data_IF_568086324104
#
_entry.id   IF_568086324104
#
_cell.length_a   1.000
_cell.length_b   1.000
_cell.length_c   1.000
_cell.angle_alpha   90.00
_cell.angle_beta   90.00
_cell.angle_gamma   90.00
#
_symmetry.space_group_name_H-M   'P 1'
#
loop_
_entity.id
_entity.type
_entity.pdbx_description
1 polymer ?
#
# COMPACT_ATOMS: atom_id res chain seq x y z
N UNK A 1 -5.02 18.23 -18.59
CA UNK A 1 -3.57 18.74 -19.31
C UNK A 1 -2.39 18.33 -18.18
N UNK A 2 -2.53 16.99 -18.58
CA UNK A 2 -0.97 16.58 -17.31
C UNK A 2 0.50 16.19 -17.85
N UNK A 3 0.51 16.61 -19.41
CA UNK A 3 1.99 16.42 -19.78
C UNK A 3 2.94 17.91 -19.50
N UNK A 4 1.80 18.51 -19.30
CA UNK A 4 2.66 20.29 -18.25
C UNK A 4 2.82 20.40 -17.20
N UNK A 5 2.80 19.18 -16.15
CA UNK A 5 3.06 18.97 -14.69
C UNK A 5 4.38 18.23 -14.73
N UNK A 6 5.31 18.09 -13.79
CA UNK A 6 6.60 17.44 -13.69
C UNK A 6 6.43 16.85 -12.58
N UNK A 7 7.41 15.31 -13.00
CA UNK A 7 7.93 14.16 -12.22
C UNK A 7 6.63 13.41 -11.63
N UNK A 8 6.29 13.83 -10.02
CA UNK A 8 5.04 13.36 -9.21
C UNK A 8 3.87 13.25 -9.59
N UNK A 9 4.40 15.13 -10.39
CA UNK A 9 2.63 15.70 -10.68
C UNK A 9 1.85 15.14 -11.43
N UNK A 10 3.38 14.68 -12.53
CA UNK A 10 2.92 14.30 -14.15
C UNK A 10 2.12 12.84 -13.80
N UNK A 11 2.76 11.94 -12.73
CA UNK A 11 2.67 10.25 -12.73
C UNK A 11 0.93 10.54 -11.89
N UNK A 12 0.91 11.81 -10.94
CA UNK A 12 -0.61 11.48 -10.13
C UNK A 12 -1.16 12.13 -10.91
N UNK A 13 -1.20 12.50 -11.90
CA UNK A 13 -2.35 13.43 -12.83
C UNK A 13 -2.58 11.87 -13.82
N UNK A 14 -1.76 11.43 -14.34
CA UNK A 14 -1.67 10.09 -14.97
C UNK A 14 -2.55 9.09 -14.43
N UNK A 15 -2.47 8.76 -13.05
CA UNK A 15 -3.36 7.94 -11.93
C UNK A 15 -4.79 8.51 -11.87
N UNK A 16 -4.84 9.82 -11.66
CA UNK A 16 -6.70 10.58 -11.81
C UNK A 16 -6.47 10.06 -12.53
N UNK A 17 -6.35 9.96 -13.71
CA UNK A 17 -7.26 9.84 -15.36
C UNK A 17 -7.34 8.27 -15.49
N UNK A 18 -6.60 7.58 -14.90
CA UNK A 18 -6.66 6.41 -15.01
C UNK A 18 -8.05 5.72 -14.06
N UNK A 19 -7.83 6.23 -12.74
CA UNK A 19 -8.98 6.34 -12.25
C UNK A 19 -10.34 6.83 -12.38
N UNK A 20 -10.16 8.02 -13.03
CA UNK A 20 -11.46 8.46 -13.59
C UNK A 20 -12.51 7.92 -13.68
N UNK A 21 -13.64 8.06 -14.41
CA UNK A 21 -15.15 7.52 -14.49
C UNK A 21 -14.37 6.67 -15.75
N UNK A 22 -14.51 5.29 -16.00
CA UNK A 22 -14.12 4.73 -17.27
C UNK A 22 -14.94 5.70 -18.59
N UNK A 23 -13.84 6.07 -19.39
CA UNK A 23 -14.18 6.86 -20.64
C UNK A 23 -15.47 6.01 -21.06
N UNK A 24 -16.40 6.79 -21.63
CA UNK A 24 -17.90 6.13 -21.62
C UNK A 24 -17.05 5.41 -22.77
N UNK A 25 -17.38 4.17 -22.66
CA UNK A 25 -16.53 2.93 -24.21
C UNK A 25 -17.58 2.72 -25.06
N UNK A 26 -17.52 3.03 -26.28
CA UNK A 26 -18.11 2.25 -26.88
C UNK A 26 -18.61 0.74 -26.05
N UNK A 27 -20.12 0.58 -26.03
CA UNK A 27 -20.52 -0.96 -25.63
C UNK A 27 -19.49 -1.80 -26.26
N UNK A 28 -18.94 -3.27 -25.31
CA UNK A 28 -18.87 -4.25 -25.74
C UNK A 28 -19.27 -4.75 -27.14
N UNK A 29 -18.94 -4.80 -28.71
CA UNK A 29 -20.04 -4.83 -29.22
C UNK A 29 -20.63 -6.38 -28.96
N UNK A 30 -22.09 -6.72 -27.99
CA UNK A 30 -22.39 -7.97 -27.90
C UNK A 30 -23.42 -8.53 -29.40
N UNK A 31 -23.64 -6.88 -30.40
CA UNK A 31 -24.04 -7.83 -31.72
C UNK A 31 -23.44 -8.71 -32.27
N UNK A 32 -22.15 -8.49 -32.58
CA UNK A 32 -21.16 -9.48 -32.94
C UNK A 32 -21.59 -11.25 -32.22
N UNK A 33 -21.94 -12.31 -33.28
CA UNK A 33 -22.16 -13.58 -32.54
C UNK A 33 -21.07 -14.17 -32.57
N UNK A 34 -20.61 -15.03 -31.07
CA UNK A 34 -19.93 -15.53 -30.22
C UNK A 34 -19.11 -16.52 -31.99
N UNK A 35 -19.80 -17.08 -32.45
CA UNK A 35 -19.52 -17.81 -33.85
C UNK A 35 -18.72 -16.97 -34.49
N UNK A 36 -19.37 -15.53 -35.14
CA UNK A 36 -18.11 -14.76 -35.99
C UNK A 36 -17.11 -14.73 -35.55
N UNK A 37 -17.34 -14.50 -34.22
CA UNK A 37 -15.61 -14.47 -33.24
C UNK A 37 -14.73 -15.45 -33.82
N UNK A 38 -15.27 -16.47 -33.52
CA UNK A 38 -14.81 -17.56 -33.69
C UNK A 38 -14.12 -17.64 -34.99
N UNK A 39 -14.56 -17.41 -35.62
CA UNK A 39 -14.38 -17.25 -37.67
C UNK A 39 -12.92 -16.27 -37.60
N UNK A 40 -13.59 -15.39 -37.21
CA UNK A 40 -12.45 -14.19 -37.17
C UNK A 40 -10.81 -14.38 -36.08
N UNK A 41 -10.97 -14.70 -35.38
CA UNK A 41 -9.86 -16.31 -34.13
C UNK A 41 -9.02 -17.07 -35.07
N UNK A 42 -10.22 -17.57 -35.47
CA UNK A 42 -9.61 -18.72 -36.79
C UNK A 42 -8.47 -18.51 -37.81
N UNK A 43 -8.90 -17.35 -38.51
CA UNK A 43 -9.03 -16.51 -39.78
C UNK A 43 -7.28 -16.00 -39.68
N UNK A 44 -7.41 -15.43 -38.80
CA UNK A 44 -6.03 -14.32 -38.10
C UNK A 44 -6.15 -14.16 -36.72
N UNK A 45 -5.49 -15.36 -35.97
CA UNK A 45 -5.73 -15.50 -34.65
C UNK A 45 -4.63 -14.20 -34.22
N UNK A 46 -3.79 -13.40 -34.72
CA UNK A 46 -2.88 -12.49 -34.08
C UNK A 46 -3.33 -10.96 -34.24
N UNK A 47 -3.83 -10.90 -35.72
CA UNK A 47 -4.52 -9.86 -35.36
C UNK A 47 -6.68 -9.44 -34.63
N UNK A 48 -7.12 -11.18 -34.33
CA UNK A 48 -7.96 -10.75 -33.40
C UNK A 48 -7.25 -10.66 -31.83
N UNK A 49 -6.46 -11.52 -31.39
CA UNK A 49 -5.80 -11.10 -30.12
C UNK A 49 -5.38 -9.70 -29.65
N UNK A 50 -4.97 -8.90 -30.63
CA UNK A 50 -4.52 -7.83 -30.58
C UNK A 50 -5.62 -7.15 -30.20
N UNK A 51 -6.55 -7.01 -31.34
CA UNK A 51 -7.88 -6.27 -30.84
C UNK A 51 -8.25 -6.37 -29.56
N UNK A 52 -8.36 -7.93 -29.34
CA UNK A 52 -8.54 -8.19 -27.82
C UNK A 52 -8.04 -7.53 -26.99
N UNK A 53 -7.13 -7.30 -26.91
CA UNK A 53 -5.88 -7.12 -26.10
C UNK A 53 -5.99 -5.10 -25.33
N UNK A 54 -6.46 -4.69 -27.01
CA UNK A 54 -6.23 -3.02 -26.88
C UNK A 54 -7.60 -3.02 -26.48
N UNK A 55 -8.83 -3.51 -26.72
CA UNK A 55 -9.99 -3.58 -26.29
C UNK A 55 -10.59 -3.59 -24.81
N UNK A 56 -10.11 -4.70 -24.38
CA UNK A 56 -9.92 -5.29 -22.94
C UNK A 56 -9.17 -4.14 -21.62
N UNK A 57 -7.95 -3.90 -22.38
CA UNK A 57 -7.02 -3.36 -21.73
C UNK A 57 -7.69 -1.76 -21.13
N UNK A 58 -8.36 -0.83 -22.50
CA UNK A 58 -8.56 0.18 -22.52
C UNK A 58 -10.39 0.42 -21.50
N UNK A 59 -10.79 -0.74 -21.36
CA UNK A 59 -11.93 -0.79 -20.15
C UNK A 59 -11.53 -1.24 -18.88
N UNK A 60 -10.28 -1.82 -18.56
CA UNK A 60 -9.91 -2.50 -17.47
C UNK A 60 -9.06 -1.31 -17.11
N UNK A 61 -9.08 -0.27 -17.17
CA UNK A 61 -7.98 0.93 -17.33
C UNK A 61 -6.96 0.66 -15.21
N UNK A 62 -7.93 0.41 -14.57
CA UNK A 62 -7.54 0.45 -13.24
C UNK A 62 -6.12 -1.09 -12.86
N UNK A 63 -6.49 -2.13 -13.69
CA UNK A 63 -5.27 -3.31 -13.45
C UNK A 63 -3.86 -2.75 -14.28
N UNK A 64 -3.19 -2.92 -13.83
CA UNK A 64 -1.41 -2.96 -14.20
C UNK A 64 -1.19 -3.62 -15.10
N UNK A 65 -0.42 -3.59 -16.21
CA UNK A 65 0.18 -4.79 -17.07
C UNK A 65 -0.35 -6.04 -16.74
N UNK A 66 0.61 -6.46 -15.24
CA UNK A 66 0.50 -7.70 -15.63
C UNK A 66 -0.73 -8.33 -14.81
N UNK A 67 -1.60 -7.72 -13.91
CA UNK A 67 -3.05 -8.20 -13.75
C UNK A 67 -3.75 -8.28 -15.00
N UNK A 68 -3.90 -7.40 -15.83
CA UNK A 68 -4.38 -7.01 -17.23
C UNK A 68 -4.07 -8.29 -18.11
N UNK A 69 -3.01 -9.00 -18.05
CA UNK A 69 -2.18 -9.87 -18.94
C UNK A 69 -3.10 -11.52 -18.45
N UNK A 70 -3.31 -11.33 -17.09
CA UNK A 70 -4.09 -12.69 -17.01
C UNK A 70 -4.90 -12.07 -16.72
N UNK A 71 -5.89 -11.74 -16.81
CA UNK A 71 -7.13 -11.44 -17.35
C UNK A 71 -7.36 -11.88 -18.66
N UNK A 72 -6.92 -10.74 -19.37
CA UNK A 72 -7.22 -11.55 -21.11
C UNK A 72 -6.63 -13.01 -21.37
N UNK A 73 -5.84 -13.47 -20.73
CA UNK A 73 -5.44 -15.12 -20.68
C UNK A 73 -6.66 -15.83 -20.31
N UNK A 74 -7.11 -15.35 -19.05
CA UNK A 74 -8.50 -16.17 -18.97
C UNK A 74 -9.34 -15.80 -20.07
N UNK A 75 -9.62 -14.73 -20.55
CA UNK A 75 -10.63 -14.37 -21.48
C UNK A 75 -10.82 -15.25 -22.77
N UNK A 76 -9.17 -15.12 -23.35
CA UNK A 76 -8.85 -15.60 -24.82
C UNK A 76 -8.93 -17.19 -25.00
N UNK A 77 -8.65 -18.00 -22.98
CA UNK A 77 -9.09 -19.21 -22.97
C UNK A 77 -10.42 -19.91 -23.88
N UNK A 78 -11.56 -18.64 -23.70
CA UNK A 78 -13.13 -19.06 -24.24
C UNK A 78 -12.55 -19.90 -25.98
N UNK A 79 -12.03 -18.63 -26.72
CA UNK A 79 -12.23 -19.12 -27.75
C UNK A 79 -10.69 -20.26 -28.38
N UNK A 80 -9.70 -20.09 -27.46
CA UNK A 80 -8.65 -21.52 -27.90
C UNK A 80 -9.57 -22.47 -27.91
N UNK A 81 -10.49 -22.87 -26.65
CA UNK A 81 -11.51 -24.17 -26.16
C UNK A 81 -12.43 -24.11 -27.17
N UNK A 82 -13.80 -23.22 -27.16
CA UNK A 82 -14.87 -23.53 -28.23
C UNK A 82 -14.95 -23.01 -28.85
N UNK A 83 -13.95 -22.31 -30.02
CA UNK A 83 -14.17 -22.05 -31.48
C UNK A 83 -13.62 -23.93 -31.73
N UNK A 84 -13.01 -24.76 -31.24
CA UNK A 84 -12.27 -25.86 -31.86
C UNK A 84 -14.09 -26.97 -31.69
N UNK A 85 -14.89 -26.98 -31.25
CA UNK A 85 -15.54 -27.87 -30.65
C UNK A 85 -17.12 -27.06 -31.21
N UNK A 86 -17.86 -28.57 -32.34
CA UNK A 86 -19.08 -28.51 -32.87
C UNK A 86 -20.64 -28.26 -32.00
N UNK A 87 -20.76 -28.22 -30.83
CA UNK A 87 -20.83 -27.69 -29.85
C UNK A 87 -20.91 -26.16 -29.38
N UNK A 88 -21.29 -25.52 -29.78
CA UNK A 88 -20.01 -23.67 -29.29
C UNK A 88 -20.98 -23.17 -27.93
N UNK A 89 -22.53 -23.23 -28.43
CA UNK A 89 -23.37 -22.76 -27.42
C UNK A 89 -22.77 -23.31 -25.90
N UNK A 90 -22.95 -24.78 -25.38
CA UNK A 90 -22.89 -25.05 -24.05
C UNK A 90 -21.48 -24.61 -23.77
N UNK A 91 -20.46 -24.52 -24.61
CA UNK A 91 -19.04 -24.47 -24.18
C UNK A 91 -18.67 -22.98 -23.90
N UNK A 92 -19.67 -22.14 -24.85
CA UNK A 92 -19.51 -20.44 -24.49
C UNK A 92 -20.19 -20.32 -22.43
N UNK A 93 -20.74 -20.41 -22.44
CA UNK A 93 -21.74 -20.70 -21.05
C UNK A 93 -20.51 -21.09 -20.12
N UNK A 94 -20.52 -22.56 -20.06
CA UNK A 94 -19.57 -22.99 -18.92
C UNK A 94 -17.83 -22.46 -18.80
N UNK A 95 -17.40 -21.52 -20.37
CA UNK A 95 -16.24 -20.89 -19.88
C UNK A 95 -16.45 -19.98 -19.88
N UNK A 96 -17.35 -19.01 -19.91
CA UNK A 96 -17.64 -17.59 -19.45
C UNK A 96 -18.02 -17.90 -17.78
N UNK A 97 -18.45 -18.84 -17.58
CA UNK A 97 -18.87 -19.24 -15.69
C UNK A 97 -17.63 -19.29 -15.37
N UNK A 98 -16.88 -19.95 -16.00
CA UNK A 98 -15.65 -20.25 -15.36
C UNK A 98 -14.44 -19.10 -15.10
N UNK A 99 -14.74 -18.03 -16.47
CA UNK A 99 -13.62 -16.96 -16.70
C UNK A 99 -14.14 -16.01 -15.65
N UNK A 100 -15.38 -16.02 -15.58
CA UNK A 100 -15.79 -14.85 -14.76
C UNK A 100 -15.07 -15.04 -13.00
N UNK A 101 -15.15 -16.37 -12.32
CA UNK A 101 -14.35 -17.10 -11.57
C UNK A 101 -12.66 -16.36 -11.53
N UNK A 102 -12.02 -17.18 -12.71
CA UNK A 102 -11.06 -17.13 -12.49
C UNK A 102 -10.53 -15.77 -12.97
N UNK A 103 -10.85 -14.80 -13.01
CA UNK A 103 -11.28 -13.47 -13.33
C UNK A 103 -11.33 -12.16 -11.93
N UNK A 104 -11.95 -13.09 -11.67
CA UNK A 104 -12.15 -12.75 -9.72
C UNK A 104 -11.27 -13.31 -8.81
N UNK A 105 -10.79 -14.55 -9.00
CA UNK A 105 -9.44 -14.69 -8.05
C UNK A 105 -7.95 -13.88 -8.13
N UNK A 106 -8.12 -13.84 -9.87
CA UNK A 106 -6.82 -13.13 -10.46
C UNK A 106 -6.92 -11.63 -9.84
N UNK A 107 -8.11 -10.67 -9.28
CA UNK A 107 -8.24 -9.41 -9.04
C UNK A 107 -8.17 -9.25 -7.66
N UNK A 108 -8.43 -10.55 -6.80
CA UNK A 108 -8.50 -10.45 -5.36
C UNK A 108 -6.78 -11.07 -5.28
N UNK A 109 -6.09 -11.80 -5.82
CA UNK A 109 -4.71 -12.69 -5.61
C UNK A 109 -3.77 -10.69 -5.74
N UNK A 110 -4.11 -10.12 -6.58
CA UNK A 110 -2.98 -9.19 -7.63
C UNK A 110 -3.73 -7.68 -6.47
N UNK A 111 -4.44 -7.80 -5.64
CA UNK A 111 -5.22 -7.14 -4.93
C UNK A 111 -4.22 -7.41 -3.79
N UNK A 112 -3.13 -7.18 -3.40
CA UNK A 112 -1.87 -7.18 -2.24
C UNK A 112 -1.72 -6.15 -1.25
N UNK A 113 -2.48 -5.05 -1.60
CA UNK A 113 -3.29 -3.84 -0.60
C UNK A 113 -4.73 -4.28 0.30
N UNK A 114 -4.90 -5.25 -0.14
CA UNK A 114 -6.26 -5.81 0.44
C UNK A 114 -6.16 -7.19 1.19
N UNK A 115 -5.37 -7.87 0.29
CA UNK A 115 -5.11 -8.69 1.35
C UNK A 115 -4.16 -8.58 2.61
N UNK A 116 -3.17 -7.75 2.29
CA UNK A 116 -2.41 -7.75 3.32
C UNK A 116 -2.66 -6.55 4.44
N UNK A 117 -3.97 -5.36 4.67
CA UNK A 117 -5.03 -5.00 5.15
C UNK A 117 -5.59 -5.78 5.81
N UNK A 118 -6.84 -6.74 5.35
CA UNK A 118 -7.21 -8.04 5.75
C UNK A 118 -6.28 -8.91 6.75
N UNK A 119 -5.04 -9.20 6.67
CA UNK A 119 -4.02 -9.70 7.36
C UNK A 119 -3.76 -9.05 8.76
N UNK A 120 -3.48 -7.83 8.83
CA UNK A 120 -2.73 -6.96 9.35
C UNK A 120 -4.40 -6.18 10.26
N UNK A 121 -5.21 -5.41 9.62
CA UNK A 121 -6.09 -4.99 10.13
C UNK A 121 -5.69 -3.51 10.74
N UNK A 122 -7.04 -2.84 10.80
CA UNK A 122 -6.06 -0.89 11.00
C UNK A 122 -4.86 -0.78 12.29
N UNK A 123 -5.00 -1.87 13.06
CA UNK A 123 -3.94 -1.28 13.77
C UNK A 123 -2.29 -1.25 13.22
N UNK A 124 -2.09 -2.57 12.97
CA UNK A 124 -0.63 -2.48 12.18
C UNK A 124 -0.79 -2.13 10.94
N UNK A 125 -1.10 -1.40 10.11
CA UNK A 125 -1.32 -1.11 9.07
C UNK A 125 -1.05 0.46 9.45
N UNK A 126 -1.61 1.16 10.81
CA UNK A 126 -1.12 2.40 10.83
C UNK A 126 0.35 2.40 11.74
N UNK A 127 0.80 1.30 12.12
CA UNK A 127 2.32 1.15 12.52
C UNK A 127 3.10 1.06 11.71
N UNK A 128 2.45 0.37 10.28
CA UNK A 128 3.59 0.22 9.51
C UNK A 128 3.46 1.64 9.08
N UNK A 129 2.72 2.45 8.30
CA UNK A 129 2.44 3.63 7.83
C UNK A 129 3.01 4.51 8.91
N UNK A 130 3.31 4.29 9.89
CA UNK A 130 4.24 5.46 10.53
C UNK A 130 5.58 5.07 10.75
N UNK A 131 6.44 3.91 10.38
CA UNK A 131 7.63 3.49 10.34
C UNK A 131 7.88 3.64 8.90
N UNK A 132 6.86 3.74 8.20
CA UNK A 132 7.71 3.76 6.48
C UNK A 132 7.60 5.69 6.78
N UNK A 133 6.84 6.25 7.25
CA UNK A 133 7.07 7.70 7.16
C UNK A 133 8.30 8.10 7.88
N UNK A 134 8.82 7.55 9.25
CA UNK A 134 9.98 7.79 9.73
C UNK A 134 11.08 7.04 9.16
N UNK A 135 10.50 6.04 8.51
CA UNK A 135 12.22 5.52 7.65
C UNK A 135 12.65 6.48 6.73
N UNK A 136 11.92 7.51 6.18
CA UNK A 136 12.74 8.53 5.35
C UNK A 136 12.67 9.98 5.30
N UNK A 137 11.75 10.27 6.78
CA UNK A 137 11.67 11.42 7.35
C UNK A 137 11.86 11.37 8.88
N UNK A 138 12.64 10.95 9.81
CA UNK A 138 13.00 10.83 10.90
C UNK A 138 13.09 11.92 11.65
N UNK A 139 13.33 12.97 11.11
CA UNK A 139 13.13 13.91 12.12
C UNK A 139 11.77 15.59 11.87
N UNK A 140 10.89 14.52 10.69
CA UNK A 140 9.12 14.64 10.63
C UNK A 140 8.41 15.17 12.43
N UNK A 141 7.21 15.29 11.87
CA UNK A 141 6.67 15.43 13.10
C UNK A 141 5.97 14.32 13.28
N UNK A 142 5.77 13.86 14.87
CA UNK A 142 4.85 12.77 15.43
C UNK A 142 3.25 12.64 14.05
N UNK A 143 2.79 14.15 14.62
CA UNK A 143 1.22 14.49 13.71
C UNK A 143 1.17 14.19 12.49
N UNK A 144 2.40 14.42 11.37
CA UNK A 144 2.41 14.35 10.11
C UNK A 144 2.32 12.84 10.00
N UNK A 145 3.68 11.73 10.58
CA UNK A 145 3.75 10.45 10.43
C UNK A 145 2.17 10.04 11.17
N UNK A 146 1.54 10.37 12.29
CA UNK A 146 0.06 9.63 12.35
C UNK A 146 -0.83 9.98 11.13
N UNK A 147 -0.85 11.26 10.57
CA UNK A 147 -1.92 11.81 9.46
C UNK A 147 -0.99 10.78 7.73
N UNK A 148 -0.43 10.86 8.09
CA UNK A 148 0.62 9.81 6.88
C UNK A 148 -0.37 8.64 7.14
N UNK A 149 0.13 7.82 7.78
CA UNK A 149 -0.56 6.71 8.50
C UNK A 149 -2.00 6.14 8.68
N UNK A 150 -2.83 7.15 9.07
CA UNK A 150 -3.87 7.05 8.92
C UNK A 150 -4.68 7.20 7.50
N UNK A 151 -4.01 8.18 6.64
CA UNK A 151 -3.73 8.16 5.29
C UNK A 151 -4.12 6.98 4.78
N UNK A 152 -2.92 6.14 4.56
CA UNK A 152 -2.70 4.74 3.68
C UNK A 152 -3.48 3.97 4.59
N UNK A 153 -3.98 3.76 5.95
CA UNK A 153 -4.89 2.71 6.67
C UNK A 153 -6.42 2.97 5.75
N UNK A 154 -6.40 3.89 5.57
CA UNK A 154 -7.73 4.85 5.12
C UNK A 154 -8.01 4.09 3.30
N UNK A 155 -6.98 4.55 2.62
CA UNK A 155 -6.79 3.59 1.10
C UNK A 155 -6.46 2.33 1.43
N UNK A 156 -6.12 1.69 2.01
CA UNK A 156 -5.85 0.19 1.85
C UNK A 156 -7.18 -0.49 2.42
N UNK A 157 -7.99 0.04 3.16
CA UNK A 157 -9.08 -0.03 3.95
C UNK A 157 -10.10 0.10 3.07
N UNK A 158 -10.21 0.95 1.50
CA UNK A 158 -11.10 1.40 0.46
C UNK A 158 -10.60 -0.15 -0.60
N UNK A 159 -9.27 -0.62 -0.86
CA UNK A 159 -8.92 -1.31 -1.74
C UNK A 159 -9.46 -2.93 -1.36
N UNK A 160 -10.04 -2.71 -0.32
CA UNK A 160 -11.15 -4.55 -0.01
C UNK A 160 -12.85 -4.19 -0.91
N UNK A 161 -12.74 -3.08 -1.05
CA UNK A 161 -14.52 -2.90 -1.69
C UNK A 161 -14.14 -2.53 -3.05
N UNK A 162 -14.90 -3.47 -3.63
CA UNK A 162 -14.65 -3.37 -4.95
C UNK A 162 -15.13 -2.23 -6.20
N UNK A 163 -16.24 -1.47 -5.63
CA UNK A 163 -17.03 -0.44 -5.73
C UNK A 163 -15.77 0.81 -5.78
N UNK A 164 -14.76 0.77 -5.33
CA UNK A 164 -13.65 1.77 -4.83
C UNK A 164 -12.40 1.33 -5.17
N UNK A 165 -12.15 0.53 -6.13
CA UNK A 165 -11.57 0.15 -6.49
C UNK A 165 -10.55 1.28 -7.52
N UNK A 166 -8.82 1.29 -7.22
CA UNK A 166 -7.99 2.27 -8.16
C UNK A 166 -7.07 1.80 -8.74
N UNK A 167 -6.44 2.13 -9.40
CA UNK A 167 -5.05 1.76 -9.70
C UNK A 167 -3.80 0.93 -8.93
N UNK A 168 -3.94 2.05 -7.68
CA UNK A 168 -3.36 1.79 -6.57
C UNK A 168 -3.38 0.73 -5.84
N UNK A 169 -4.99 0.25 -5.71
CA UNK A 169 -4.81 -1.26 -5.33
C UNK A 169 -4.57 -2.13 -5.73
N UNK A 170 -3.81 -2.19 -6.92
CA UNK A 170 -3.46 -3.25 -7.43
C UNK A 170 -1.73 -2.70 -7.89
N UNK A 171 -0.77 -1.74 -6.85
CA UNK A 171 0.45 -1.80 -6.91
C UNK A 171 1.04 -2.40 -5.83
N UNK A 172 2.03 -2.60 -5.92
CA UNK A 172 3.22 -2.73 -4.37
C UNK A 172 3.47 -1.91 -3.19
N UNK A 173 2.70 -1.87 -2.12
CA UNK A 173 2.83 -1.69 -0.87
C UNK A 173 3.61 -0.15 -1.01
N UNK A 174 4.72 -0.94 -0.96
CA UNK A 174 6.08 0.33 -1.09
C UNK A 174 6.03 1.55 -2.15
N UNK A 175 5.37 1.13 -3.23
CA UNK A 175 5.13 2.43 -4.58
C UNK A 175 4.26 3.09 -3.97
N UNK A 176 3.07 2.59 -3.60
CA UNK A 176 1.57 3.36 -2.48
C UNK A 176 2.16 4.41 -1.89
N UNK A 177 3.23 3.97 -0.86
CA UNK A 177 3.83 4.71 0.41
C UNK A 177 4.48 5.69 -0.13
N UNK A 178 5.42 5.58 -1.12
CA UNK A 178 6.37 6.18 -1.79
C UNK A 178 5.68 7.59 -2.45
N UNK A 179 4.92 7.34 -3.19
CA UNK A 179 3.59 8.31 -3.96
C UNK A 179 2.99 9.13 -3.16
N UNK A 180 2.79 8.63 -1.63
CA UNK A 180 1.91 9.47 -0.88
C UNK A 180 2.85 10.16 -0.21
N UNK A 181 3.85 9.59 -0.10
CA UNK A 181 5.39 10.04 0.30
C UNK A 181 5.67 11.30 0.15
N UNK A 182 5.97 11.14 -1.37
CA UNK A 182 6.55 11.93 -1.81
C UNK A 182 5.68 13.30 -2.44
N UNK A 183 4.23 13.03 -2.24
CA UNK A 183 3.20 13.83 -1.96
C UNK A 183 2.89 14.88 -1.07
N UNK A 184 3.53 14.85 -0.32
CA UNK A 184 3.58 15.66 0.84
C UNK A 184 4.96 15.77 1.78
N UNK A 185 5.99 15.53 0.70
CA UNK A 185 7.44 15.78 1.46
C UNK A 185 7.41 17.11 1.32
N UNK A 186 8.17 17.60 2.06
CA UNK A 186 8.63 19.43 2.44
C UNK A 186 9.59 20.15 3.11
N UNK A 187 10.73 18.86 3.10
CA UNK A 187 11.71 19.29 2.73
C UNK A 187 12.43 19.50 1.19
N UNK A 188 13.07 20.42 1.57
CA UNK A 188 14.13 20.77 -0.19
C UNK A 188 14.72 19.90 -0.77
N UNK A 189 15.31 18.50 0.34
CA UNK A 189 15.99 17.18 0.32
C UNK A 189 15.07 16.35 -0.72
N UNK A 190 13.89 16.07 0.27
CA UNK A 190 13.13 15.53 -0.10
C UNK A 190 12.43 15.38 -1.20
N UNK A 191 12.53 16.55 -1.57
CA UNK A 191 11.12 17.34 -2.73
C UNK A 191 11.91 17.04 -4.14
N UNK A 192 13.79 17.00 -3.85
CA UNK A 192 14.52 17.37 -4.34
C UNK A 192 14.88 15.57 -5.27
N UNK A 193 14.89 14.66 -4.34
CA UNK A 193 14.83 12.86 -4.25
C UNK A 193 13.40 13.06 -5.22
N UNK A 194 12.30 13.19 -4.99
CA UNK A 194 10.85 12.61 -5.25
C UNK A 194 10.76 13.26 -6.43
N UNK A 195 11.57 14.03 -7.64
CA UNK A 195 11.64 14.34 -8.71
C UNK A 195 12.14 13.15 -9.53
N UNK A 196 13.35 12.03 -8.98
CA UNK A 196 14.15 11.54 -9.53
C UNK A 196 13.02 10.05 -9.61
N UNK A 197 13.46 9.02 -10.55
CA UNK A 197 12.81 7.58 -10.52
C UNK A 197 13.95 6.11 -10.18
N UNK A 198 12.62 5.52 -9.70
CA UNK A 198 13.38 3.83 -9.76
C UNK A 198 14.41 3.93 -8.59
N UNK A 199 15.30 3.13 -8.54
CA UNK A 199 16.49 3.21 -7.06
C UNK A 199 17.24 4.21 -7.40
N UNK A 200 17.35 5.42 -8.00
CA UNK A 200 18.15 6.66 -7.76
C UNK A 200 17.03 7.53 -6.62
N UNK A 201 15.89 7.22 -6.51
CA UNK A 201 14.59 8.23 -5.70
C UNK A 201 14.81 7.64 -4.20
N UNK A 202 14.97 6.16 -4.14
CA UNK A 202 14.95 5.41 -3.07
C UNK A 202 16.21 5.52 -2.22
N UNK A 203 17.39 5.39 -2.80
CA UNK A 203 18.85 5.78 -2.64
C UNK A 203 19.02 6.97 -1.91
N UNK A 204 18.16 8.19 -2.72
CA UNK A 204 18.23 9.59 -2.48
C UNK A 204 17.35 10.36 -0.90
N UNK A 205 16.30 9.41 -0.97
CA UNK A 205 15.78 9.26 0.24
C UNK A 205 16.36 8.89 1.43
N UNK A 206 16.83 7.78 1.51
CA UNK A 206 17.66 6.93 2.67
C UNK A 206 19.02 7.74 2.65
N UNK A 207 19.46 8.25 1.47
CA UNK A 207 20.85 9.25 2.27
C UNK A 207 20.11 10.44 2.84
N UNK A 208 19.47 10.84 2.48
CA UNK A 208 18.78 12.19 3.48
C UNK A 208 18.26 11.91 4.62
N UNK A 209 17.18 10.65 4.92
CA UNK A 209 16.74 10.22 5.98
C UNK A 209 18.02 10.14 6.91
N UNK A 210 19.49 9.51 6.44
CA UNK A 210 20.42 9.23 7.20
C UNK A 210 21.11 10.18 7.62
N UNK A 211 21.21 11.78 7.06
CA UNK A 211 21.74 12.98 7.43
C UNK A 211 20.70 13.16 8.68
N UNK A 212 19.10 13.09 8.42
CA UNK A 212 18.10 13.45 9.52
C UNK A 212 18.48 12.81 10.96
N UNK A 213 18.79 11.83 10.75
CA UNK A 213 19.13 10.86 11.81
C UNK A 213 20.22 11.03 12.54
N UNK A 214 21.04 11.62 12.11
CA UNK A 214 22.40 12.26 12.86
C UNK A 214 21.93 13.28 13.97
N UNK A 215 20.96 14.10 13.90
CA UNK A 215 20.07 15.52 14.61
C UNK A 215 19.34 14.48 15.87
N UNK A 216 19.04 13.49 15.80
CA UNK A 216 18.01 12.68 16.69
C UNK A 216 18.76 12.48 17.71
N UNK A 217 18.53 12.86 18.83
CA UNK A 217 18.74 12.79 19.98
C UNK A 217 18.42 11.18 20.64
N UNK A 218 19.76 10.36 20.73
CA UNK A 218 19.31 8.81 21.11
C UNK A 218 18.59 8.88 22.68
N UNK A 219 18.68 9.39 23.26
CA UNK A 219 17.98 9.41 24.48
C UNK A 219 16.53 9.76 24.40
N UNK A 220 15.39 9.39 25.15
CA UNK A 220 14.03 9.47 25.05
C UNK A 220 13.87 10.26 26.58
N UNK A 221 13.36 11.24 26.60
CA UNK A 221 13.12 12.11 28.36
C UNK A 221 11.77 12.23 28.26
N UNK A 222 11.46 11.18 29.32
CA UNK A 222 9.91 10.84 29.39
C UNK A 222 10.10 10.50 31.16
N UNK A 223 9.12 11.00 32.27
CA UNK A 223 9.22 10.50 33.46
C UNK A 223 8.35 9.08 33.55
N UNK A 224 8.21 8.57 34.31
CA UNK A 224 7.41 7.29 35.01
C UNK A 224 6.17 7.45 34.64
N UNK A 225 5.71 8.60 35.44
CA UNK A 225 4.26 9.00 35.28
C UNK A 225 3.70 9.52 34.34
N UNK A 226 4.34 10.67 33.10
CA UNK A 226 4.45 10.46 31.84
C UNK A 226 3.69 9.28 30.92
N UNK A 227 4.42 8.28 30.94
CA UNK A 227 4.48 7.02 30.26
C UNK A 227 3.31 6.36 31.14
N UNK A 228 3.05 6.22 32.85
CA UNK A 228 1.84 5.77 32.71
C UNK A 228 0.36 6.54 32.75
N UNK A 229 0.36 8.18 33.22
CA UNK A 229 -0.52 8.72 31.87
C UNK A 229 -0.98 8.10 30.92
N UNK A 230 -0.23 8.34 29.97
CA UNK A 230 -0.53 7.98 28.62
C UNK A 230 -1.00 6.61 28.44
N UNK A 231 -0.80 5.66 29.21
CA UNK A 231 -1.41 4.44 29.21
C UNK A 231 -2.63 4.51 29.44
N UNK A 232 -2.80 5.35 30.51
CA UNK A 232 -4.36 5.39 31.02
C UNK A 232 -5.19 5.29 29.99
N UNK A 233 -4.71 6.54 29.14
CA UNK A 233 -5.35 7.38 27.94
C UNK A 233 -6.15 6.05 27.03
N UNK A 234 -7.34 6.66 26.63
CA UNK A 234 -8.09 5.17 25.95
C UNK A 234 -8.15 5.64 24.49
N UNK A 235 -6.97 6.20 23.96
CA UNK A 235 -7.16 6.87 22.70
C UNK A 235 -6.04 6.38 21.98
N UNK A 236 -4.99 4.85 22.69
CA UNK A 236 -3.56 4.80 21.82
C UNK A 236 -2.68 5.10 21.74
N UNK A 237 -2.76 6.60 22.06
CA UNK A 237 -1.93 7.47 21.83
C UNK A 237 -0.60 7.18 22.08
N UNK A 238 -0.27 6.08 23.26
CA UNK A 238 1.26 5.59 23.73
C UNK A 238 1.71 4.65 22.89
N UNK A 239 1.01 3.90 21.68
CA UNK A 239 1.42 3.03 20.78
C UNK A 239 1.80 4.21 19.73
N UNK A 240 1.34 4.72 19.40
CA UNK A 240 1.58 5.61 18.28
C UNK A 240 2.81 6.54 18.49
N UNK A 241 3.21 7.19 19.47
CA UNK A 241 3.90 7.79 20.35
C UNK A 241 5.18 6.88 20.16
N UNK A 242 5.40 5.70 20.93
CA UNK A 242 6.41 4.61 21.08
C UNK A 242 6.44 4.43 19.74
N UNK A 243 6.20 3.85 18.66
CA UNK A 243 6.28 3.75 17.28
C UNK A 243 7.16 4.73 16.80
N UNK A 244 6.71 5.75 16.73
CA UNK A 244 7.18 6.97 15.84
C UNK A 244 8.62 7.10 16.65
N UNK A 245 8.75 7.13 18.05
CA UNK A 245 10.03 7.51 18.74
C UNK A 245 10.97 6.25 18.22
N UNK A 246 10.23 4.80 18.42
CA UNK A 246 11.46 3.84 18.26
C UNK A 246 11.71 3.60 16.93
N UNK A 247 10.64 3.79 15.55
CA UNK A 247 11.49 3.54 14.51
C UNK A 247 11.92 4.69 13.64
N UNK A 248 12.12 6.13 14.41
CA UNK A 248 13.24 6.87 13.80
C UNK A 248 14.29 7.15 14.62
N UNK A 249 14.39 6.25 15.41
CA UNK A 249 16.05 5.65 15.89
C UNK A 249 16.21 4.07 15.21
N UNK A 250 15.35 3.34 14.87
CA UNK A 250 15.60 2.08 14.55
C UNK A 250 14.91 1.74 12.88
N UNK A 251 15.45 2.72 12.04
CA UNK A 251 14.30 2.81 10.74
C UNK A 251 14.98 1.48 9.85
N UNK A 252 16.13 0.84 10.24
CA UNK A 252 16.30 -0.49 9.95
C UNK A 252 15.16 -1.67 10.37
N UNK A 253 15.09 -1.80 11.52
CA UNK A 253 14.65 -2.94 11.63
C UNK A 253 12.79 -3.26 11.40
N UNK A 254 12.76 -4.54 11.06
CA UNK A 254 11.50 -4.88 10.82
C UNK A 254 10.40 -4.62 11.16
N UNK A 255 8.97 -4.74 10.60
CA UNK A 255 7.71 -4.50 11.29
C UNK A 255 7.59 -5.30 12.59
N UNK A 256 7.87 -6.76 12.06
CA UNK A 256 8.11 -7.70 13.26
C UNK A 256 8.74 -7.14 14.36
N UNK A 257 9.65 -6.62 13.91
CA UNK A 257 10.59 -6.31 15.62
C UNK A 257 9.54 -5.05 16.23
N UNK A 258 9.43 -3.92 15.25
CA UNK A 258 8.76 -3.08 15.82
C UNK A 258 7.24 -3.32 16.74
N UNK A 259 7.26 -4.35 16.33
CA UNK A 259 5.47 -5.13 16.75
C UNK A 259 6.18 -5.74 18.39
N UNK A 260 6.84 -6.47 17.96
CA UNK A 260 7.54 -7.13 19.11
C UNK A 260 7.74 -5.80 20.51
N UNK A 261 8.57 -5.26 19.81
CA UNK A 261 8.73 -3.81 20.83
C UNK A 261 8.10 -3.00 21.51
N UNK A 262 6.46 -2.56 20.66
CA UNK A 262 5.42 -2.25 21.50
C UNK A 262 4.52 -3.13 22.01
N UNK A 263 4.60 -4.30 21.81
CA UNK A 263 4.18 -5.46 22.81
C UNK A 263 4.89 -5.31 24.81
N UNK A 264 6.28 -5.28 24.23
CA UNK A 264 6.98 -5.58 25.28
C UNK A 264 7.34 -4.15 26.15
N UNK A 265 6.95 -2.94 25.40
CA UNK A 265 6.31 -2.36 25.54
C UNK A 265 4.73 -1.67 26.59
N UNK A 266 4.06 -3.26 26.53
CA UNK A 266 2.58 -2.94 26.39
C UNK A 266 2.79 -3.82 28.03
N UNK A 267 3.41 -4.68 28.07
CA UNK A 267 3.82 -5.39 29.16
C UNK A 267 4.44 -4.59 30.57
N UNK A 268 5.56 -3.90 29.81
CA UNK A 268 5.95 -3.43 31.35
C UNK A 268 5.58 -2.31 31.92
N UNK A 269 4.74 -1.18 30.71
CA UNK A 269 3.27 -0.13 31.74
C UNK A 269 2.39 -1.40 32.71
N UNK A 270 2.09 -2.29 32.24
CA UNK A 270 0.98 -2.85 32.88
C UNK A 270 1.92 -3.40 34.22
N UNK A 271 3.42 -3.51 34.03
CA UNK A 271 4.12 -3.97 35.46
C UNK A 271 4.18 -2.86 36.28
N UNK A 272 4.95 -2.11 35.52
CA UNK A 272 5.69 -1.15 35.87
C UNK A 272 4.85 0.04 36.75
N UNK A 273 3.71 0.45 36.27
CA UNK A 273 2.66 1.90 36.46
C UNK A 273 2.31 0.85 37.98
N UNK A 274 1.93 -0.08 38.60
CA UNK A 274 1.33 -0.89 39.68
C UNK A 274 2.87 -0.62 40.58
N UNK A 275 4.19 -0.38 40.31
CA UNK A 275 5.15 -0.84 41.11
C UNK A 275 5.55 0.71 42.00
N UNK A 276 5.66 -0.28 43.23
CA UNK A 276 6.61 1.51 44.08
C UNK A 276 8.00 2.21 43.77
N UNK A 277 8.63 1.51 43.22
CA UNK A 277 9.92 2.68 42.56
C UNK A 277 9.33 2.24 40.66
N UNK A 278 8.21 3.30 40.06
CA UNK A 278 8.35 3.10 38.94
C UNK A 278 9.53 3.43 37.97
N UNK A 279 9.89 4.42 38.62
CA UNK A 279 11.38 4.93 37.78
C UNK A 279 12.35 3.53 37.11
N UNK A 280 12.85 2.67 38.41
CA UNK A 280 13.50 2.09 38.32
C UNK A 280 12.96 0.22 37.74
N UNK A 281 11.50 0.19 38.19
CA UNK A 281 11.29 -1.03 36.98
C UNK A 281 10.57 -0.76 35.37
N UNK A 282 10.98 0.93 35.10
CA UNK A 282 10.83 1.22 33.59
C UNK A 282 12.19 0.87 33.00
N UNK A 283 13.04 1.20 33.67
CA UNK A 283 14.50 1.25 33.27
C UNK A 283 15.30 -0.14 32.96
N UNK A 284 14.57 -1.01 33.67
CA UNK A 284 15.05 -2.77 34.03
C UNK A 284 14.29 -3.13 33.08
N UNK A 285 12.69 -2.67 32.56
CA UNK A 285 12.47 -3.47 31.54
C UNK A 285 11.41 -2.83 29.81
N UNK A 286 12.28 -1.36 29.60
CA UNK A 286 12.40 -0.60 28.32
C UNK A 286 13.45 -0.76 27.93
N UNK A 287 14.55 -1.89 27.59
CA UNK A 287 15.45 -1.28 27.23
C UNK A 287 15.37 -1.06 25.51
N UNK A 288 14.68 -1.49 24.60
CA UNK A 288 14.56 -1.14 23.41
C UNK A 288 15.12 -0.03 22.87
N UNK A 289 14.98 1.05 23.63
CA UNK A 289 15.52 2.72 23.84
C UNK A 289 16.26 2.95 24.65
N UNK A 290 17.22 3.61 24.51
CA UNK A 290 17.37 4.96 26.34
C UNK A 290 16.55 5.49 26.22
N UNK A 291 15.68 4.99 27.59
CA UNK A 291 15.01 6.56 28.24
C UNK A 291 15.79 6.88 29.32
N UNK A 292 15.70 7.81 29.19
CA UNK A 292 16.72 8.73 30.23
C UNK A 292 14.99 9.20 31.34
N UNK A 293 14.44 8.39 32.27
CA UNK A 293 13.92 8.04 32.89
C UNK A 293 14.12 9.12 34.30
N UNK A 294 13.23 9.95 34.26
CA UNK A 294 13.83 11.13 35.72
C UNK A 294 12.61 10.77 36.76
N UNK A 295 13.34 10.51 37.88
CA UNK A 295 12.83 10.64 39.16
C UNK A 295 11.67 12.10 39.17
N UNK A 296 10.56 12.35 39.44
CA UNK A 296 9.70 13.14 39.73
C UNK A 296 10.60 14.61 40.34
#
# INVERSE_FOLDING_TARGET
MCCSKKYIEREQCFRAVQNGPPVKMPEIDTSVPFWTQCLEFITDQQTFMETYIYSLSRHYRIFPPRTMAKIIFASLRTYHVCCKVSTSLYCIDDMEHQNKKNIKNVTEVDNTICTEYKRTGTGQTILWGIKYFTMHHPVGLMGNAAEFATTYQKFSSQCCDETKWTSDCFLDESEVLLLQFCSKSSSAAQVACCQMTGTQRSECLDNAADEEAQTISREIYVTSEQLCSIHNAPDGRLIIWYTYEYTRRKRNDSLDVVLKSVSELGLALKLCCQDQNKSDCFSTHLAPLSFSILSQ
#
